data_IF_642700431923
#
_entry.id   IF_642700431923
#
_cell.length_a   1.000
_cell.length_b   1.000
_cell.length_c   1.000
_cell.angle_alpha   90.00
_cell.angle_beta   90.00
_cell.angle_gamma   90.00
#
_symmetry.space_group_name_H-M   'P 1'
#
loop_
_entity.id
_entity.type
_entity.pdbx_description
1 polymer ?
#
# COMPACT_ATOMS: atom_id res chain seq x y z
N UNK A 1 22.71 -1.65 -14.49
CA UNK A 1 21.61 -0.78 -14.43
C UNK A 1 21.69 -0.39 -15.64
N UNK A 2 20.05 -0.14 -16.23
CA UNK A 2 19.97 0.19 -17.89
C UNK A 2 19.37 1.23 -17.95
N UNK A 3 19.17 2.00 -17.08
CA UNK A 3 18.12 2.94 -16.85
C UNK A 3 18.61 4.68 -17.02
N UNK A 4 18.10 5.56 -17.72
CA UNK A 4 17.83 6.83 -18.31
C UNK A 4 18.22 7.71 -16.69
N UNK A 5 19.27 8.46 -16.35
CA UNK A 5 19.07 9.19 -15.12
C UNK A 5 19.49 10.39 -15.84
N UNK A 6 19.07 11.50 -15.13
CA UNK A 6 19.55 13.37 -14.98
C UNK A 6 21.35 13.49 -14.63
N UNK A 7 21.38 14.17 -14.80
CA UNK A 7 23.14 14.01 -14.21
C UNK A 7 22.94 14.91 -13.14
N UNK A 8 23.83 14.57 -12.00
CA UNK A 8 23.93 15.48 -10.78
C UNK A 8 24.04 16.93 -10.82
N UNK A 9 22.69 17.43 -10.30
CA UNK A 9 22.77 18.31 -10.02
C UNK A 9 21.95 19.47 -11.35
N UNK A 10 21.23 18.79 -11.98
CA UNK A 10 20.35 19.54 -13.26
C UNK A 10 19.70 20.47 -12.62
N UNK A 11 19.18 21.43 -13.26
CA UNK A 11 18.26 22.36 -12.80
C UNK A 11 16.74 21.75 -13.10
N UNK A 12 16.84 20.78 -14.04
CA UNK A 12 15.30 20.03 -14.61
C UNK A 12 14.86 19.54 -13.80
N UNK A 13 15.45 18.80 -12.74
CA UNK A 13 15.44 17.72 -11.49
C UNK A 13 14.30 18.87 -10.61
N UNK A 14 14.25 19.94 -10.13
CA UNK A 14 13.58 21.05 -9.48
C UNK A 14 12.12 21.09 -10.19
N UNK A 15 12.99 21.42 -11.52
CA UNK A 15 11.05 21.69 -12.71
C UNK A 15 10.42 20.67 -12.69
N UNK A 16 10.86 19.10 -12.85
CA UNK A 16 9.94 18.21 -12.35
C UNK A 16 9.69 17.85 -11.50
N UNK A 17 10.01 18.23 -10.28
CA UNK A 17 10.09 17.52 -9.27
C UNK A 17 8.68 18.66 -9.17
N UNK A 18 8.75 19.49 -9.70
CA UNK A 18 7.54 21.05 -9.01
C UNK A 18 6.04 20.70 -10.29
N UNK A 19 6.61 20.29 -11.44
CA UNK A 19 5.49 19.48 -12.51
C UNK A 19 4.99 18.86 -12.35
N UNK A 20 5.24 17.74 -11.41
CA UNK A 20 4.45 16.40 -11.04
C UNK A 20 3.87 16.31 -9.84
N UNK A 21 4.35 17.60 -9.15
CA UNK A 21 3.75 17.67 -7.58
C UNK A 21 4.89 16.81 -6.77
N UNK A 22 5.61 16.72 -6.34
CA UNK A 22 6.30 15.51 -5.90
C UNK A 22 6.88 15.86 -4.70
N UNK A 23 5.67 15.76 -3.41
CA UNK A 23 5.62 15.78 -2.14
C UNK A 23 6.90 15.37 -1.52
N UNK A 24 6.89 13.63 -1.42
CA UNK A 24 7.73 13.14 -0.70
C UNK A 24 9.22 12.13 -1.43
N UNK A 25 9.44 11.65 -0.86
CA UNK A 25 10.41 10.29 -1.66
C UNK A 25 10.47 9.28 -0.97
N UNK A 26 10.93 8.61 -1.79
CA UNK A 26 10.64 7.80 -2.77
C UNK A 26 9.33 7.93 -3.88
N UNK A 27 9.15 8.62 -5.01
CA UNK A 27 8.12 8.57 -5.83
C UNK A 27 8.38 7.87 -7.30
N UNK A 28 7.53 7.32 -8.12
CA UNK A 28 7.37 6.72 -8.81
C UNK A 28 6.26 7.47 -10.07
N UNK A 29 6.21 7.69 -10.98
CA UNK A 29 5.52 8.09 -12.10
C UNK A 29 5.44 7.33 -13.08
N UNK A 30 4.18 6.90 -13.89
CA UNK A 30 4.20 6.17 -14.92
C UNK A 30 3.91 7.49 -16.18
N UNK A 31 4.59 7.07 -17.03
CA UNK A 31 4.97 8.06 -18.54
C UNK A 31 4.22 6.69 -19.80
N UNK A 32 3.20 7.19 -20.15
CA UNK A 32 3.00 6.27 -21.67
C UNK A 32 3.47 6.78 -22.60
N UNK A 33 3.56 5.71 -23.52
CA UNK A 33 4.39 5.81 -25.08
C UNK A 33 3.61 7.38 -25.76
N UNK A 34 2.84 8.06 -25.62
CA UNK A 34 2.54 9.28 -25.82
C UNK A 34 2.86 10.46 -24.98
N UNK A 35 3.42 10.47 -24.49
CA UNK A 35 4.35 11.17 -23.21
C UNK A 35 3.13 11.93 -22.18
N UNK A 36 1.92 11.43 -21.76
CA UNK A 36 1.19 11.70 -20.75
C UNK A 36 1.36 11.10 -19.49
N UNK A 37 0.86 11.45 -18.49
CA UNK A 37 0.90 10.59 -17.53
C UNK A 37 -0.13 9.79 -17.23
N UNK A 38 0.40 8.60 -16.83
CA UNK A 38 -0.52 7.63 -16.72
C UNK A 38 -0.88 7.43 -15.09
N UNK A 39 0.04 7.61 -14.34
CA UNK A 39 -0.39 7.50 -12.89
C UNK A 39 0.83 8.30 -12.46
N UNK A 40 0.56 9.32 -11.19
CA UNK A 40 1.42 9.45 -10.20
C UNK A 40 1.32 8.74 -8.62
N UNK A 41 0.87 7.96 -8.59
CA UNK A 41 0.43 6.71 -7.14
C UNK A 41 1.34 5.66 -7.63
N UNK A 42 2.08 5.40 -8.67
CA UNK A 42 2.60 3.91 -9.09
C UNK A 42 3.50 3.70 -7.95
N UNK A 43 4.07 4.04 -7.04
CA UNK A 43 4.76 3.46 -5.45
C UNK A 43 3.47 3.01 -4.96
N UNK A 44 2.32 3.42 -4.29
CA UNK A 44 1.51 2.83 -3.67
C UNK A 44 0.51 1.57 -4.61
N UNK A 45 0.56 1.52 -5.95
CA UNK A 45 -0.08 0.94 -6.33
C UNK A 45 1.29 -0.86 -6.42
N UNK A 46 2.52 -0.20 -6.72
CA UNK A 46 3.56 -1.38 -6.56
C UNK A 46 3.81 -2.28 -5.26
N UNK A 47 3.45 -1.40 -4.00
CA UNK A 47 3.50 -1.79 -3.07
C UNK A 47 2.17 -2.51 -2.71
N UNK A 48 0.93 -2.46 -2.97
CA UNK A 48 0.00 -3.05 -3.01
C UNK A 48 -0.36 -4.21 -3.67
N UNK A 49 -0.13 -4.14 -5.40
CA UNK A 49 -0.45 -5.23 -5.94
C UNK A 49 0.68 -5.43 -6.46
N UNK A 50 2.16 -5.64 -6.40
CA UNK A 50 3.66 -5.81 -6.90
C UNK A 50 3.53 -5.63 -8.28
N UNK A 51 4.22 -6.51 -8.55
CA UNK A 51 4.29 -6.71 -10.37
C UNK A 51 2.98 -6.64 -11.22
N UNK A 52 2.09 -6.95 -10.63
CA UNK A 52 0.27 -7.17 -11.13
C UNK A 52 0.16 -5.79 -11.12
N UNK A 53 0.20 -4.77 -11.12
CA UNK A 53 0.32 -3.37 -10.95
C UNK A 53 0.67 -3.00 -12.28
N UNK A 54 1.67 -3.37 -13.42
CA UNK A 54 2.09 -3.45 -14.43
C UNK A 54 0.53 -4.08 -15.35
N UNK A 55 -0.05 -3.38 -16.20
CA UNK A 55 0.89 -2.14 -17.14
C UNK A 55 0.38 -0.57 -16.62
N UNK A 56 -0.46 -0.81 -15.60
CA UNK A 56 -0.85 0.30 -14.40
C UNK A 56 -2.01 1.28 -15.17
N UNK A 57 -3.05 0.57 -15.92
CA UNK A 57 -3.68 1.00 -16.94
C UNK A 57 -5.10 0.69 -15.49
N UNK A 58 -5.98 1.76 -16.30
CA UNK A 58 -7.64 1.92 -15.06
C UNK A 58 -8.25 0.62 -15.01
N UNK A 59 -8.15 0.16 -16.16
CA UNK A 59 -9.03 -1.36 -16.49
C UNK A 59 -8.60 -2.42 -15.24
N UNK A 60 -6.95 -2.15 -15.66
CA UNK A 60 -6.14 -3.54 -14.43
C UNK A 60 -6.47 -2.55 -13.19
N UNK A 61 -6.57 -1.92 -13.01
CA UNK A 61 -6.67 -1.51 -10.95
C UNK A 61 -8.09 -1.73 -10.61
N UNK A 62 -9.34 -1.54 -11.62
CA UNK A 62 -10.61 -2.24 -11.17
C UNK A 62 -10.22 -3.08 -10.90
N UNK A 63 -9.65 -4.10 -11.52
CA UNK A 63 -9.80 -5.54 -11.76
C UNK A 63 -9.50 -6.29 -10.31
N UNK A 64 -7.78 -5.56 -9.77
CA UNK A 64 -7.15 -5.69 -8.98
C UNK A 64 -7.76 -5.61 -7.69
N UNK A 65 -8.33 -4.24 -7.42
CA UNK A 65 -9.33 -3.60 -6.22
C UNK A 65 -10.80 -4.61 -6.33
N UNK A 66 -11.07 -5.13 -6.76
CA UNK A 66 -12.19 -5.73 -7.23
C UNK A 66 -11.49 -7.59 -6.79
N UNK A 67 -10.58 -7.83 -6.90
CA UNK A 67 -10.16 -9.21 -6.72
C UNK A 67 -9.64 -9.35 -4.97
N UNK A 68 -9.14 -7.97 -4.62
CA UNK A 68 -8.79 -7.62 -3.23
C UNK A 68 -10.02 -7.49 -2.22
N UNK A 69 -11.26 -6.61 -3.03
CA UNK A 69 -12.14 -6.69 -2.09
C UNK A 69 -13.03 -8.03 -2.24
N UNK A 70 -12.74 -8.77 -2.80
CA UNK A 70 -13.94 -10.47 -2.91
C UNK A 70 -13.04 -11.19 -1.92
N UNK A 71 -11.37 -11.01 -2.09
CA UNK A 71 -10.66 -11.86 -0.70
C UNK A 71 -11.17 -11.24 0.50
N UNK A 72 -11.44 -10.26 0.58
CA UNK A 72 -11.44 -9.33 2.24
C UNK A 72 -12.67 -10.13 2.55
N UNK A 73 -13.98 -10.67 1.96
CA UNK A 73 -15.16 -11.42 2.50
C UNK A 73 -14.95 -12.17 3.02
N UNK A 74 -13.63 -12.97 3.03
CA UNK A 74 -13.65 -14.05 3.81
C UNK A 74 -12.45 -13.67 4.85
N UNK A 75 -12.42 -12.54 4.95
CA UNK A 75 -11.03 -12.47 6.60
C UNK A 75 -12.65 -11.95 7.54
N UNK A 76 -11.48 -12.31 8.63
CA UNK A 76 -12.55 -12.20 9.74
C UNK A 76 -12.70 -10.48 9.56
N UNK A 77 -14.07 -10.01 10.37
CA UNK A 77 -13.94 -8.55 10.33
C UNK A 77 -13.39 -7.67 11.73
N UNK A 78 -13.02 -8.52 12.64
CA UNK A 78 -12.40 -7.85 13.49
C UNK A 78 -11.62 -9.33 14.30
N UNK A 79 -10.61 -9.52 15.22
CA UNK A 79 -9.48 -10.35 15.72
C UNK A 79 -8.83 -9.83 16.69
N UNK A 80 -8.60 -11.07 17.58
CA UNK A 80 -7.96 -10.08 18.91
C UNK A 80 -6.45 -10.97 18.47
N UNK A 81 -5.41 -10.28 18.94
CA UNK A 81 -4.08 -10.21 18.56
C UNK A 81 -3.43 -10.40 19.95
N UNK A 82 -2.49 -11.61 20.26
CA UNK A 82 -1.96 -11.57 21.72
C UNK A 82 -1.28 -10.54 22.08
N UNK A 83 -0.57 -9.65 21.36
CA UNK A 83 0.61 -8.62 21.69
C UNK A 83 -0.41 -7.52 21.56
N UNK A 84 -1.96 -7.32 20.92
CA UNK A 84 -2.67 -6.31 20.90
C UNK A 84 -3.67 -6.47 21.74
N UNK A 85 -3.86 -6.83 23.55
CA UNK A 85 -4.53 -7.10 24.28
C UNK A 85 -5.98 -6.28 23.64
N UNK A 86 -6.32 -5.98 23.16
CA UNK A 86 -7.60 -5.44 22.51
C UNK A 86 -8.17 -6.08 21.08
N UNK A 87 -9.73 -5.95 20.83
CA UNK A 87 -10.20 -6.27 19.54
C UNK A 87 -9.71 -5.51 18.48
N UNK A 88 -9.20 -5.56 17.78
CA UNK A 88 -8.10 -4.99 16.17
C UNK A 88 -9.32 -5.32 15.12
N UNK A 89 -10.04 -4.22 14.47
CA UNK A 89 -10.56 -4.27 13.11
C UNK A 89 -10.25 -4.18 12.18
N UNK A 90 -10.76 -5.36 10.91
CA UNK A 90 -10.18 -5.07 9.91
C UNK A 90 -10.47 -3.78 9.00
N UNK A 91 -9.04 -2.79 7.96
CA UNK A 91 -9.19 -1.54 7.51
C UNK A 91 -8.34 -2.06 6.18
N UNK A 92 -8.77 -1.15 5.16
CA UNK A 92 -8.04 -0.97 4.28
C UNK A 92 -7.39 0.01 4.22
N UNK A 93 -6.77 0.70 2.57
CA UNK A 93 -6.42 2.03 2.54
C UNK A 93 -7.32 2.96 2.28
N UNK A 94 -8.42 2.95 1.66
CA UNK A 94 -9.44 3.75 1.91
C UNK A 94 -10.00 3.84 3.56
N UNK A 95 -9.91 3.13 4.57
CA UNK A 95 -10.84 3.04 5.75
C UNK A 95 -9.72 3.15 7.23
N UNK A 96 -8.52 3.90 6.89
CA UNK A 96 -7.48 4.22 7.60
C UNK A 96 -6.58 3.43 7.71
N UNK A 97 -5.82 2.24 6.77
CA UNK A 97 -5.07 1.21 6.39
C UNK A 97 -4.41 2.60 5.61
N UNK A 98 -2.89 1.82 5.59
CA UNK A 98 -1.97 2.27 4.32
C UNK A 98 -0.90 1.65 4.76
N UNK A 99 0.28 1.74 4.05
CA UNK A 99 1.72 1.13 4.02
C UNK A 99 2.09 1.53 5.44
N UNK A 100 2.45 0.12 5.92
CA UNK A 100 2.23 -0.14 7.65
C UNK A 100 3.41 -1.29 7.93
N UNK A 101 4.37 -1.06 9.11
CA UNK A 101 5.20 -2.28 9.46
C UNK A 101 4.26 -3.17 10.11
N UNK A 102 3.91 -4.35 9.96
CA UNK A 102 3.52 -5.51 10.59
C UNK A 102 4.06 -5.48 12.42
N UNK A 103 3.41 -5.50 13.02
CA UNK A 103 4.33 -5.38 14.86
C UNK A 103 4.41 -6.95 14.99
N UNK A 104 3.76 -8.06 14.34
CA UNK A 104 3.79 -9.54 14.60
C UNK A 104 5.34 -9.95 13.82
N UNK A 105 5.48 -9.60 12.32
CA UNK A 105 6.54 -10.16 11.49
C UNK A 105 7.60 -9.10 11.48
N UNK A 106 7.14 -7.74 12.05
CA UNK A 106 8.48 -6.76 11.63
C UNK A 106 8.61 -6.06 9.87
N UNK A 107 7.74 -7.29 9.07
CA UNK A 107 7.65 -6.97 7.85
C UNK A 107 6.65 -5.47 6.98
N UNK A 108 6.85 -5.09 5.86
CA UNK A 108 6.09 -4.16 5.85
C UNK A 108 4.79 -5.08 4.85
N UNK A 109 3.09 -4.39 5.43
CA UNK A 109 2.41 -4.43 4.56
C UNK A 109 1.44 -3.73 4.14
N UNK A 110 0.46 -3.56 3.05
CA UNK A 110 0.01 -2.52 2.59
C UNK A 110 -1.07 -3.04 2.08
N UNK A 111 -1.92 -3.80 2.13
CA UNK A 111 -2.90 -4.32 1.39
C UNK A 111 -3.95 -4.24 3.08
N UNK A 112 -4.65 -4.93 3.41
CA UNK A 112 -5.75 -5.19 4.47
C UNK A 112 -4.70 -4.88 5.51
N UNK A 113 -5.32 -4.73 6.58
CA UNK A 113 -4.48 -4.87 7.94
C UNK A 113 -5.49 -4.56 9.26
N UNK A 114 -5.17 -5.50 10.33
CA UNK A 114 -5.76 -5.73 11.78
C UNK A 114 -5.69 -3.92 12.40
N UNK A 115 -6.27 -3.49 12.64
CA UNK A 115 -6.29 -1.76 13.36
C UNK A 115 -7.07 -1.72 15.05
N UNK A 116 -6.68 -0.82 16.09
CA UNK A 116 -7.25 -0.37 17.04
C UNK A 116 -8.68 0.12 16.40
N UNK A 117 -9.99 0.03 16.61
CA UNK A 117 -11.04 0.68 16.48
C UNK A 117 -10.59 2.37 17.37
N UNK A 118 -11.01 3.54 16.28
CA UNK A 118 -10.73 4.57 17.28
C UNK A 118 -9.31 5.96 17.15
N UNK A 119 -8.35 4.89 16.71
CA UNK A 119 -7.00 5.32 16.74
C UNK A 119 -6.77 6.09 14.92
N UNK A 120 -7.10 6.97 15.09
CA UNK A 120 -6.94 8.07 13.86
C UNK A 120 -5.30 9.04 13.85
N UNK A 121 -4.56 8.16 14.21
CA UNK A 121 -2.76 8.35 13.94
C UNK A 121 -2.15 7.46 13.05
N UNK A 122 -1.41 8.55 12.24
CA UNK A 122 -0.19 7.84 11.34
C UNK A 122 0.66 6.84 12.23
N UNK A 123 1.08 5.46 12.10
CA UNK A 123 1.67 4.74 12.47
C UNK A 123 0.82 3.83 13.72
N UNK A 124 -0.52 3.90 13.92
CA UNK A 124 -1.56 2.86 14.88
C UNK A 124 -0.71 1.61 14.16
N UNK A 125 -0.27 0.86 15.15
CA UNK A 125 -0.05 -0.62 15.43
C UNK A 125 -0.57 -1.18 14.40
N UNK A 126 -0.20 -2.08 13.69
CA UNK A 126 -1.37 -2.99 12.60
C UNK A 126 -0.29 -3.81 12.67
N UNK A 127 -1.21 -4.97 12.14
CA UNK A 127 -0.61 -6.87 11.73
C UNK A 127 -1.14 -7.19 10.48
N UNK A 128 -0.65 -7.56 9.47
CA UNK A 128 -1.51 -8.23 8.46
C UNK A 128 -2.36 -9.06 8.64
N UNK A 129 -3.15 -9.19 7.60
CA UNK A 129 -3.92 -10.28 7.65
C UNK A 129 -3.75 -11.79 7.94
N UNK A 130 -3.00 -11.89 7.81
CA UNK A 130 -2.37 -13.61 7.75
C UNK A 130 -1.40 -13.60 9.07
N UNK A 131 -0.86 -12.52 9.88
CA UNK A 131 -0.38 -12.48 11.07
C UNK A 131 -1.75 -12.21 12.13
N UNK A 132 -2.66 -11.89 11.65
CA UNK A 132 -3.85 -11.36 12.74
C UNK A 132 -4.27 -13.08 13.45
N UNK A 133 -4.16 -13.92 12.27
CA UNK A 133 -4.46 -15.11 13.00
C UNK A 133 -4.11 -16.01 14.06
N UNK A 134 -4.48 -15.58 15.39
CA UNK A 134 -3.71 -16.60 16.73
C UNK A 134 -3.57 -18.38 16.21
N UNK A 135 -2.77 -18.95 15.85
CA UNK A 135 -2.63 -20.55 15.49
C UNK A 135 -3.10 -21.56 16.47
N UNK A 136 -4.32 -20.60 17.58
CA UNK A 136 -4.65 -21.43 18.72
C UNK A 136 -5.79 -21.35 18.34
N UNK A 137 -6.66 -20.92 17.01
CA UNK A 137 -8.12 -21.52 16.66
C UNK A 137 -8.35 -22.51 15.27
N UNK A 138 -7.11 -23.07 15.24
CA UNK A 138 -6.96 -24.30 14.33
C UNK A 138 -7.34 -26.12 15.03
N UNK A 139 -7.36 -25.76 16.51
CA UNK A 139 -7.76 -26.98 16.78
C UNK A 139 -8.94 -26.84 17.60
#
# INVERSE_FOLDING_TARGET
MQWLALPFEDPTIKSLAKYFDVQAFPCLIIIGHDGKTVTKKARNLLNLYKENAYPFADAKMELLEKEMEEAAKYLPKSEYHADHRHELSLVSEGTGGGPFICCDCNEQGSSWAYKMSGMRVRGAPQVHESCGACPCRLI
#
